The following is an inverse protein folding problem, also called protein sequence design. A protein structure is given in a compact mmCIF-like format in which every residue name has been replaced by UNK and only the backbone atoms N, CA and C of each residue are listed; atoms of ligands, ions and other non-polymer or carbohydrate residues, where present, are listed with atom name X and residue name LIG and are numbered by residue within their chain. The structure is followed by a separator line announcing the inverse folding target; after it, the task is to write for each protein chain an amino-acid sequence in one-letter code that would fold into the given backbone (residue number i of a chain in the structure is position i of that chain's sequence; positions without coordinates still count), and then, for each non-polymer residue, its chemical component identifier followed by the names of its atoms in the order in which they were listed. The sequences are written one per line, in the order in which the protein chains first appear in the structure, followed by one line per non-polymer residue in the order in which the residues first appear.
data_IF_362686839404
#
_entry.id   IF_362686839404
#
_cell.length_a   1.000
_cell.length_b   1.000
_cell.length_c   1.000
_cell.angle_alpha   90.00
_cell.angle_beta   90.00
_cell.angle_gamma   90.00
#
_symmetry.space_group_name_H-M   'P 1'
#
loop_
_entity.id
_entity.type
_entity.pdbx_description
1 polymer ?
#
# COMPACT_ATOMS: atom_id res chain seq x y z
N UNK A 1 12.36 -2.55 -0.12
CA UNK A 1 11.51 -3.61 -0.36
C UNK A 1 9.93 -4.03 0.43
N UNK A 2 8.75 -4.37 -0.47
CA UNK A 2 7.68 -4.35 -0.17
C UNK A 2 7.57 -5.88 0.47
N UNK A 3 7.14 -6.07 1.91
CA UNK A 3 7.01 -7.18 2.44
C UNK A 3 5.46 -7.71 2.47
N UNK A 4 4.89 -8.76 2.30
CA UNK A 4 3.70 -9.13 1.55
C UNK A 4 3.02 -9.69 3.41
N UNK A 5 2.09 -8.80 3.31
CA UNK A 5 0.98 -9.64 4.66
C UNK A 5 -0.50 -10.05 4.08
N UNK A 6 -0.66 -10.61 5.32
CA UNK A 6 -2.36 -11.60 5.22
C UNK A 6 -3.13 -10.57 5.56
N UNK A 7 -4.50 -11.24 5.72
CA UNK A 7 -5.53 -10.61 6.66
C UNK A 7 -5.33 -11.07 7.79
N UNK A 8 -4.71 -12.20 8.47
CA UNK A 8 -4.24 -12.73 9.77
C UNK A 8 -3.84 -11.39 10.64
N UNK A 9 -2.78 -10.94 9.87
CA UNK A 9 -1.94 -9.72 10.64
C UNK A 9 -1.72 -8.45 10.12
N UNK A 10 -2.72 -8.17 9.36
CA UNK A 10 -2.78 -6.56 8.53
C UNK A 10 -3.36 -6.01 9.99
N UNK A 11 -4.05 -6.10 10.47
CA UNK A 11 -4.43 -4.86 11.86
C UNK A 11 -3.72 -4.59 12.45
N UNK A 12 -2.34 -5.57 12.63
CA UNK A 12 -1.66 -5.70 13.87
C UNK A 12 -0.39 -5.30 13.15
N UNK A 13 -0.20 -5.07 11.87
CA UNK A 13 0.75 -4.63 10.93
C UNK A 13 0.86 -2.84 10.66
N UNK A 14 -0.52 -2.74 10.79
CA UNK A 14 -1.04 -1.03 10.66
C UNK A 14 -0.91 -0.74 11.94
N UNK A 15 -1.29 -1.13 12.67
CA UNK A 15 -1.44 -0.53 13.96
C UNK A 15 0.08 -0.15 14.61
N UNK A 16 1.04 -0.84 13.78
CA UNK A 16 2.68 -0.47 14.48
C UNK A 16 3.62 1.00 13.14
N UNK A 17 2.50 0.92 12.19
CA UNK A 17 3.65 1.70 11.33
C UNK A 17 2.95 3.26 11.81
N UNK A 18 4.12 3.99 11.99
CA UNK A 18 3.80 5.48 12.23
C UNK A 18 4.04 6.38 10.66
N UNK A 19 4.41 5.74 9.90
CA UNK A 19 4.63 6.44 8.50
C UNK A 19 4.53 4.85 7.85
N UNK A 20 3.81 4.50 6.79
CA UNK A 20 3.88 3.92 6.11
C UNK A 20 3.13 3.48 4.67
N UNK A 21 3.23 2.87 3.88
CA UNK A 21 1.91 2.08 2.42
C UNK A 21 1.48 0.92 2.33
N UNK A 22 0.32 0.62 2.56
CA UNK A 22 -0.26 -0.35 1.84
C UNK A 22 -0.81 -0.49 0.13
N UNK A 23 -0.38 -1.48 -0.21
CA UNK A 23 -0.60 -1.54 -1.41
C UNK A 23 -1.24 -3.06 -1.81
N UNK A 24 -3.14 -2.82 -2.10
CA UNK A 24 -3.48 -4.23 -2.66
C UNK A 24 -3.08 -4.37 -3.86
N UNK A 25 -2.75 -5.32 -4.48
CA UNK A 25 -2.55 -5.77 -5.51
C UNK A 25 -3.31 -7.37 -5.56
N UNK A 26 -2.76 -7.86 -7.20
CA UNK A 26 -3.29 -9.24 -7.59
C UNK A 26 -1.95 -9.97 -8.75
N UNK A 27 -2.34 -11.15 -8.64
CA UNK A 27 -0.96 -11.90 -9.11
C UNK A 27 -1.51 -11.49 -10.77
N UNK A 28 -1.03 -11.23 -11.61
CA UNK A 28 -1.12 -11.19 -13.13
C UNK A 28 -1.54 -10.20 -13.29
N UNK A 29 -0.93 -8.79 -12.58
CA UNK A 29 -1.85 -7.40 -12.93
C UNK A 29 -0.46 -6.54 -13.44
N UNK A 30 -0.48 -6.04 -14.40
CA UNK A 30 1.04 -5.31 -14.90
C UNK A 30 0.48 -4.13 -14.11
N UNK A 31 -0.41 -3.25 -13.88
CA UNK A 31 -0.49 -2.38 -12.90
C UNK A 31 0.39 -1.97 -11.91
N UNK A 32 -0.25 -3.49 -11.13
CA UNK A 32 0.07 -3.65 -9.92
C UNK A 32 1.82 -3.72 -10.05
N UNK A 33 2.33 -4.90 -10.89
CA UNK A 33 3.78 -4.89 -11.07
C UNK A 33 4.46 -3.38 -11.26
N UNK A 34 4.20 -2.44 -12.02
CA UNK A 34 4.59 -1.24 -11.96
C UNK A 34 4.21 -0.38 -10.71
N UNK A 35 3.13 -0.11 -10.48
CA UNK A 35 3.09 0.38 -9.21
C UNK A 35 4.12 -0.15 -7.71
N UNK A 36 4.49 -1.63 -7.72
CA UNK A 36 5.18 -2.09 -6.94
C UNK A 36 6.86 -1.62 -7.44
N UNK A 37 7.28 -1.36 -8.22
CA UNK A 37 8.11 -0.76 -8.94
C UNK A 37 8.83 0.87 -8.44
N UNK A 38 7.42 1.47 -8.28
CA UNK A 38 7.18 3.23 -7.77
C UNK A 38 7.17 2.78 -6.58
N UNK A 39 6.99 2.07 -5.77
CA UNK A 39 7.09 2.30 -4.33
C UNK A 39 8.63 1.92 -4.05
N UNK A 40 9.15 0.46 -4.62
CA UNK A 40 10.41 0.44 -4.10
C UNK A 40 11.36 1.91 -4.52
N UNK A 41 10.99 2.77 -5.57
CA UNK A 41 11.65 3.85 -5.37
C UNK A 41 11.24 4.94 -4.68
N UNK A 42 10.37 5.10 -4.32
CA UNK A 42 9.59 6.13 -3.32
C UNK A 42 10.41 5.33 -1.75
N UNK A 43 10.72 4.32 -1.88
CA UNK A 43 11.13 3.53 -0.10
C UNK A 43 12.10 4.24 0.25
N UNK A 44 13.14 3.71 -1.23
CA UNK A 44 14.26 4.01 -1.35
C UNK A 44 14.46 5.66 -0.84
N UNK A 45 14.20 6.71 -1.78
CA UNK A 45 14.17 7.86 -1.75
C UNK A 45 13.50 8.69 0.15
N UNK A 46 12.93 7.74 0.32
CA UNK A 46 13.05 7.76 2.17
C UNK A 46 12.43 6.52 3.00
N UNK A 47 13.54 6.46 3.16
CA UNK A 47 14.08 5.89 4.77
C UNK A 47 12.55 5.63 5.71
N UNK A 48 12.76 4.91 6.50
CA UNK A 48 11.50 4.82 7.88
C UNK A 48 10.65 4.74 7.19
N UNK A 49 10.04 4.83 5.88
CA UNK A 49 8.46 4.27 5.63
C UNK A 49 7.90 2.67 5.42
N UNK A 50 7.14 2.22 5.85
CA UNK A 50 7.01 0.60 5.84
C UNK A 50 6.61 0.19 4.43
N UNK A 51 6.89 -0.66 3.92
CA UNK A 51 6.10 -0.70 2.42
C UNK A 51 5.28 -2.05 2.84
N UNK A 52 4.15 -2.54 3.14
CA UNK A 52 3.66 -3.54 2.86
C UNK A 52 2.52 -3.57 1.31
N UNK A 53 2.64 -5.13 1.02
CA UNK A 53 1.78 -5.66 0.17
C UNK A 53 0.66 -6.52 0.53
N UNK A 54 -0.46 -6.31 0.17
CA UNK A 54 -1.50 -7.57 0.70
C UNK A 54 -2.08 -7.81 -0.99
N UNK A 55 -2.34 -9.28 -1.30
CA UNK A 55 -3.11 -10.05 -2.31
C UNK A 55 -4.84 -9.22 -1.94
N UNK A 56 -5.35 -8.78 -3.02
CA UNK A 56 -6.78 -8.36 -2.62
C UNK A 56 -7.66 -10.15 -3.00
N UNK A 57 -7.15 -10.84 -3.57
CA UNK A 57 -8.08 -11.83 -3.83
C UNK A 57 -7.90 -12.77 -2.82
N UNK A 58 -6.69 -12.87 -2.46
CA UNK A 58 -6.42 -14.64 -1.24
C UNK A 58 -6.83 -13.38 0.06
N UNK A 59 -6.99 -12.32 -0.01
CA UNK A 59 -7.62 -11.94 1.42
C UNK A 59 -8.36 -10.78 1.43
N UNK A 60 -9.53 -10.82 1.17
CA UNK A 60 -11.15 -10.32 0.33
C UNK A 60 -11.37 -9.62 2.00
N UNK A 61 -11.42 -10.06 3.43
CA UNK A 61 -11.78 -9.69 4.34
C UNK A 61 -11.40 -8.38 4.41
N UNK A 62 -9.79 -8.67 4.08
CA UNK A 62 -8.78 -6.79 4.58
C UNK A 62 -9.43 -5.96 3.63
N UNK A 63 -9.15 -6.21 1.90
CA UNK A 63 -9.80 -5.56 1.24
C UNK A 63 -11.44 -5.19 1.76
N UNK A 64 -12.15 -5.75 1.56
CA UNK A 64 -13.31 -4.99 2.16
C UNK A 64 -13.44 -4.27 3.11
N UNK A 65 -13.36 -4.74 4.48
CA UNK A 65 -12.65 -4.05 5.48
C UNK A 65 -11.69 -2.46 5.46
N UNK A 66 -10.79 -2.27 4.37
CA UNK A 66 -10.31 -0.86 3.72
C UNK A 66 -10.73 -0.32 2.83
N UNK A 67 -12.22 -1.25 2.10
CA UNK A 67 -12.63 -0.26 0.95
C UNK A 67 -12.08 -0.39 -0.27
N UNK A 68 -10.81 -1.32 -0.39
CA UNK A 68 -10.22 -2.04 -1.44
C UNK A 68 -10.85 -2.63 -2.65
N UNK A 69 -11.05 -1.94 -3.60
CA UNK A 69 -11.94 -2.70 -4.97
C UNK A 69 -11.33 -3.36 -6.00
N UNK A 70 -10.16 -2.12 -6.86
CA UNK A 70 -9.74 -2.33 -7.66
C UNK A 70 -8.07 -1.80 -7.84
N UNK A 71 -7.28 -3.39 -7.72
CA UNK A 71 -5.83 -3.41 -7.40
C UNK A 71 -5.30 -2.92 -8.98
N UNK A 72 -4.66 -1.91 -8.43
CA UNK A 72 -3.96 -1.63 -7.39
C UNK A 72 -4.38 -0.46 -6.50
N UNK A 73 -4.86 -1.10 -5.41
CA UNK A 73 -4.60 0.48 -4.46
C UNK A 73 -4.28 0.46 -3.23
N UNK A 74 -3.95 1.83 -3.56
CA UNK A 74 -2.98 2.77 -2.22
C UNK A 74 -3.28 2.92 -1.41
N UNK A 75 -2.95 2.65 0.00
CA UNK A 75 -3.22 3.26 1.22
C UNK A 75 -1.92 4.04 1.61
N UNK A 76 -1.86 5.65 2.29
CA UNK A 76 -1.05 6.05 3.40
C UNK A 76 -1.33 5.97 4.97
N UNK A 77 -0.72 5.15 5.21
CA UNK A 77 -1.20 4.66 6.56
C UNK A 77 0.19 5.66 7.51
N UNK A 78 -0.33 6.47 8.56
CA UNK A 78 0.30 7.29 9.22
C UNK A 78 -0.17 6.75 10.84
N UNK A 79 0.74 7.03 11.72
CA UNK A 79 0.78 7.01 13.35
C UNK A 79 -0.61 5.64 13.66
N UNK A 80 -0.71 4.88 12.77
CA UNK A 80 -1.86 3.46 12.59
C UNK A 80 -3.10 3.09 12.45
N UNK A 81 -3.19 4.65 11.14
CA UNK A 81 -4.36 4.65 10.43
C UNK A 81 -4.15 4.77 8.89
N UNK A 82 -4.97 4.36 8.27
CA UNK A 82 -5.24 4.94 6.96
C UNK A 82 -5.94 6.21 6.62
N UNK A 83 -4.99 6.98 6.09
CA UNK A 83 -5.04 8.40 6.51
C UNK A 83 -5.89 8.76 4.99
N UNK A 84 -5.35 7.98 3.82
CA UNK A 84 -5.54 8.25 2.45
C UNK A 84 -5.91 7.19 1.43
N UNK A 85 -6.49 7.31 0.56
CA UNK A 85 -6.69 5.80 -0.57
C UNK A 85 -6.18 6.34 -1.83
N UNK A 86 -6.05 5.97 -2.85
CA UNK A 86 -6.00 5.72 -4.07
C UNK A 86 -5.61 5.05 -5.04
N UNK A 87 -6.38 4.78 -6.18
CA UNK A 87 -6.70 3.93 -6.97
C UNK A 87 -6.37 3.84 -8.09
N UNK A 88 -4.85 2.90 -8.59
CA UNK A 88 -4.57 3.17 -9.95
C UNK A 88 -2.57 3.37 -10.39
N UNK A 89 -2.16 3.55 -10.69
CA UNK A 89 -0.77 3.93 -11.00
C UNK A 89 -0.64 5.35 -11.16
N UNK A 90 0.71 5.38 -9.80
CA UNK A 90 1.16 6.64 -9.91
C UNK A 90 2.62 6.66 -10.43
N UNK A 91 3.30 7.97 -10.64
CA UNK A 91 4.73 7.56 -11.21
C UNK A 91 5.13 7.98 -9.68
N UNK A 92 6.61 7.89 -9.41
CA UNK A 92 6.93 8.64 -8.22
C UNK A 92 7.05 9.41 -7.24
N UNK A 93 6.80 10.71 -8.53
CA UNK A 93 6.51 12.10 -8.08
C UNK A 93 5.11 12.49 -7.40
N UNK A 94 3.88 11.92 -8.03
CA UNK A 94 2.88 11.34 -7.73
C UNK A 94 2.92 11.03 -6.46
N UNK A 95 3.09 9.38 -6.21
CA UNK A 95 3.22 9.26 -4.68
C UNK A 95 3.51 9.80 -4.00
N UNK A 96 5.11 10.16 -3.91
CA UNK A 96 5.32 11.47 -3.08
C UNK A 96 4.69 12.36 -2.20
N UNK A 97 4.08 12.92 -3.36
CA UNK A 97 3.11 14.01 -3.14
C UNK A 97 1.63 13.67 -2.69
N UNK A 98 1.24 12.32 -3.07
CA UNK A 98 0.06 11.74 -2.27
C UNK A 98 0.23 11.70 -0.84
N UNK A 99 1.80 10.87 -0.45
CA UNK A 99 2.17 10.73 0.79
C UNK A 99 2.07 11.47 1.81
N UNK A 100 2.94 12.76 1.06
CA UNK A 100 2.85 14.27 1.78
C UNK A 100 1.34 14.79 2.37
N UNK A 101 0.46 14.55 1.31
CA UNK A 101 -0.65 15.64 1.36
C UNK A 101 -1.82 14.93 2.54
N UNK A 102 -1.47 13.24 2.80
CA UNK A 102 -2.32 12.33 3.65
C UNK A 102 -2.46 12.69 4.82
#
# INVERSE_FOLDING_TARGET
MIEIITEADYKDRLAAMQNGVLLFFKKLCPHCKNMEKVLEKFGAAKPGIALYGIDIEENAAAAAALGAERPPTIFVIKGGEAKASKVGLMNPREMAAFFEKA
#
